data_IF_952637786035
#
_entry.id   IF_952637786035
#
_cell.length_a   1.000
_cell.length_b   1.000
_cell.length_c   1.000
_cell.angle_alpha   90.00
_cell.angle_beta   90.00
_cell.angle_gamma   90.00
#
_symmetry.space_group_name_H-M   'P 1'
#
loop_
_entity.id
_entity.type
_entity.pdbx_description
1 polymer ?
#
# COMPACT_ATOMS: atom_id res chain seq x y z
N UNK A 1 5.23 -5.21 -11.95
CA UNK A 1 4.40 -6.23 -12.15
C UNK A 1 3.06 -6.23 -11.52
N UNK A 2 2.32 -6.81 -10.91
CA UNK A 2 1.04 -6.84 -10.76
C UNK A 2 0.77 -7.74 -9.76
N UNK A 3 0.64 -7.29 -8.53
CA UNK A 3 0.50 -7.99 -7.09
C UNK A 3 -0.91 -9.15 -7.36
N UNK A 4 -0.67 -10.33 -7.49
CA UNK A 4 -2.30 -11.00 -7.33
C UNK A 4 -3.09 -10.76 -6.61
N UNK A 5 -4.14 -11.26 -7.04
CA UNK A 5 -5.97 -10.77 -6.19
C UNK A 5 -6.11 -11.37 -5.08
N UNK A 6 -4.52 -12.84 -5.26
CA UNK A 6 -5.18 -13.47 -4.06
C UNK A 6 -3.88 -13.25 -3.20
N UNK A 7 -2.95 -12.48 -3.14
CA UNK A 7 -2.34 -12.09 -2.25
C UNK A 7 -2.70 -12.20 -0.72
N UNK A 8 -2.34 -12.51 -0.02
CA UNK A 8 -2.46 -12.46 1.81
C UNK A 8 -2.25 -10.83 2.10
N UNK A 9 -3.38 -11.21 2.40
CA UNK A 9 -3.91 -9.52 3.72
C UNK A 9 -3.85 -10.01 4.68
N UNK A 10 -3.42 -10.21 6.05
CA UNK A 10 -3.71 -10.74 7.29
C UNK A 10 -4.16 -9.76 7.68
N UNK A 11 -5.44 -10.01 7.86
CA UNK A 11 -6.63 -9.33 8.79
C UNK A 11 -6.21 -9.24 10.11
N UNK A 12 -5.31 -9.83 11.08
CA UNK A 12 -4.88 -9.47 12.32
C UNK A 12 -3.68 -8.32 12.10
N UNK A 13 -3.11 -8.37 11.06
CA UNK A 13 -2.12 -7.16 10.51
C UNK A 13 -2.59 -5.97 10.74
N UNK A 14 -4.02 -5.95 10.03
CA UNK A 14 -5.03 -4.83 9.95
C UNK A 14 -5.17 -4.24 11.28
N UNK A 15 -5.74 -5.71 12.19
CA UNK A 15 -7.05 -5.00 13.19
C UNK A 15 -6.13 -4.75 14.42
N UNK A 16 -4.75 -5.27 14.45
CA UNK A 16 -4.33 -5.65 15.74
C UNK A 16 -2.92 -4.61 15.82
N UNK A 17 -2.87 -4.06 14.28
CA UNK A 17 -1.62 -3.31 14.25
C UNK A 17 -2.22 -2.13 13.35
N UNK A 18 -2.28 -1.77 11.82
CA UNK A 18 -2.43 -1.02 11.58
C UNK A 18 -3.84 0.12 11.85
N UNK A 19 -4.85 -0.43 12.10
CA UNK A 19 -6.30 0.03 12.55
C UNK A 19 -6.16 0.63 14.07
N UNK A 20 -5.49 0.36 14.62
CA UNK A 20 -4.58 0.48 16.48
C UNK A 20 -3.79 1.36 15.84
N UNK A 21 -4.09 2.80 17.18
CA UNK A 21 -3.70 3.76 17.86
C UNK A 21 -1.90 3.33 18.04
N UNK A 22 -1.09 4.14 17.93
CA UNK A 22 -0.04 3.75 18.37
C UNK A 22 1.03 4.87 18.75
N UNK A 23 1.66 4.80 19.94
CA UNK A 23 2.37 5.99 20.32
C UNK A 23 3.76 6.31 19.23
N UNK A 24 4.21 5.86 18.13
CA UNK A 24 5.26 5.69 17.00
C UNK A 24 4.99 5.66 16.17
N UNK A 25 4.93 5.91 14.56
CA UNK A 25 4.71 5.85 13.58
C UNK A 25 3.09 5.63 13.69
N UNK A 26 2.23 6.04 14.02
CA UNK A 26 0.85 6.08 13.95
C UNK A 26 -0.16 5.90 12.84
N UNK A 27 -0.59 4.62 12.09
CA UNK A 27 -1.42 4.75 10.95
C UNK A 27 -2.62 4.60 11.13
N UNK A 28 -3.23 4.69 12.27
CA UNK A 28 -4.15 4.77 12.05
C UNK A 28 -5.01 5.84 12.28
N UNK A 29 -4.49 7.18 13.02
CA UNK A 29 -5.01 8.50 12.80
C UNK A 29 -5.13 9.18 10.98
N UNK A 30 -4.05 8.35 10.47
CA UNK A 30 -4.15 8.89 9.20
C UNK A 30 -5.09 8.12 8.31
N UNK A 31 -5.00 6.70 8.22
CA UNK A 31 -5.63 5.65 8.23
C UNK A 31 -7.92 6.40 8.40
N UNK A 32 -7.64 6.73 9.57
CA UNK A 32 -8.91 7.31 10.13
C UNK A 32 -9.50 8.60 8.92
N UNK A 33 -8.50 9.31 8.75
CA UNK A 33 -8.64 10.45 7.59
C UNK A 33 -10.02 9.90 6.70
N UNK A 34 -9.32 8.80 6.03
CA UNK A 34 -10.29 8.09 4.84
C UNK A 34 -11.46 7.20 5.50
N UNK A 35 -11.85 7.48 6.81
CA UNK A 35 -12.84 6.61 7.25
C UNK A 35 -12.26 5.16 7.23
N UNK A 36 -11.41 4.25 7.52
CA UNK A 36 -10.61 3.41 7.70
C UNK A 36 -10.72 3.24 9.35
N UNK A 37 -11.37 1.94 10.21
CA UNK A 37 -11.29 1.49 11.45
C UNK A 37 -11.58 0.42 11.91
N UNK A 38 -11.15 -0.02 12.93
CA UNK A 38 -11.60 -1.40 13.56
C UNK A 38 -13.02 -2.28 12.94
N UNK A 39 -13.62 -0.93 13.18
CA UNK A 39 -15.21 -0.98 12.32
C UNK A 39 -15.34 -1.77 11.18
N UNK A 40 -14.48 -1.76 10.44
CA UNK A 40 -14.48 -1.79 8.53
C UNK A 40 -13.26 -2.05 7.98
N UNK A 41 -12.40 -2.95 8.68
CA UNK A 41 -11.32 -3.66 8.07
C UNK A 41 -11.52 -4.12 6.91
N UNK A 42 -12.14 -4.67 6.45
CA UNK A 42 -13.02 -5.41 5.22
C UNK A 42 -12.84 -4.23 4.19
N UNK A 43 -13.19 -2.82 4.44
CA UNK A 43 -13.27 -1.45 3.46
C UNK A 43 -11.74 -1.51 2.94
N UNK A 44 -11.10 -1.36 4.02
CA UNK A 44 -9.35 -1.42 3.86
C UNK A 44 -8.75 -2.38 2.80
N UNK A 45 -9.51 -4.20 3.05
CA UNK A 45 -8.77 -4.77 2.83
C UNK A 45 -9.29 -4.88 1.10
N UNK A 46 -10.40 -4.04 0.48
CA UNK A 46 -10.91 -4.30 -1.02
C UNK A 46 -10.12 -3.12 -1.17
N UNK A 47 -9.83 -1.43 -0.13
CA UNK A 47 -9.33 -1.08 -1.08
C UNK A 47 -7.98 -0.75 -1.40
N UNK A 48 -7.27 -1.55 -0.96
CA UNK A 48 -5.97 -2.26 -0.99
C UNK A 48 -5.64 -3.47 -2.22
N UNK A 49 -6.86 -4.29 -2.67
CA UNK A 49 -7.11 -4.88 -3.39
C UNK A 49 -6.89 -3.82 -4.74
N UNK A 50 -7.78 -3.10 -4.96
CA UNK A 50 -7.99 -2.11 -6.13
C UNK A 50 -7.03 -1.79 -6.29
N UNK A 51 -6.01 -0.96 -5.11
CA UNK A 51 -4.89 -0.62 -5.08
C UNK A 51 -3.97 -1.63 -6.33
N UNK A 52 -3.89 -2.24 -5.82
CA UNK A 52 -2.90 -3.39 -6.34
C UNK A 52 -3.20 -3.92 -7.80
N UNK A 53 -4.45 -3.99 -8.04
CA UNK A 53 -4.95 -4.37 -9.52
C UNK A 53 -4.87 -3.05 -10.52
N UNK A 54 -4.93 -1.83 -9.89
CA UNK A 54 -4.73 -0.63 -11.03
C UNK A 54 -3.26 -0.03 -11.23
N UNK A 55 -2.60 -0.60 -10.15
CA UNK A 55 -0.97 -0.19 -9.99
C UNK A 55 -0.18 -1.11 -10.07
N UNK A 56 1.16 -0.72 -10.89
CA UNK A 56 2.25 -1.59 -11.10
C UNK A 56 2.88 -1.69 -9.29
N UNK A 57 3.63 -2.74 -9.16
CA UNK A 57 4.29 -3.04 -8.05
C UNK A 57 5.70 -2.86 -8.59
N UNK A 58 6.58 -2.02 -7.98
CA UNK A 58 7.87 -2.04 -8.39
C UNK A 58 8.68 -2.28 -7.44
N UNK A 59 10.21 -3.13 -7.72
CA UNK A 59 11.00 -3.88 -6.59
C UNK A 59 11.71 -2.93 -6.10
N UNK A 60 11.83 -3.15 -4.89
CA UNK A 60 12.51 -1.87 -4.04
C UNK A 60 13.81 -2.76 -3.52
N UNK A 61 13.53 -4.00 -3.36
CA UNK A 61 15.11 -4.77 -2.56
C UNK A 61 14.30 -6.38 -2.54
N UNK A 62 16.06 -7.23 -2.55
CA UNK A 62 15.43 -8.41 -2.41
C UNK A 62 16.52 -8.96 -1.59
N UNK A 63 16.23 -10.19 -0.40
CA UNK A 63 16.95 -10.93 0.34
C UNK A 63 16.73 -11.78 0.74
N UNK A 64 17.10 -12.45 1.94
CA UNK A 64 16.95 -14.23 2.43
C UNK A 64 15.46 -14.28 2.42
N UNK A 65 14.44 -13.08 2.63
CA UNK A 65 13.31 -13.69 3.28
C UNK A 65 12.24 -13.24 1.98
N UNK A 66 13.21 -12.46 0.38
CA UNK A 66 12.19 -12.89 -0.92
C UNK A 66 12.49 -11.20 -0.71
N UNK A 67 11.48 -11.08 -2.04
CA UNK A 67 11.36 -9.80 -2.36
C UNK A 67 10.49 -8.70 -2.81
N UNK A 68 10.82 -7.67 -1.77
CA UNK A 68 9.97 -6.74 -1.20
C UNK A 68 10.17 -5.94 -2.69
N UNK A 69 8.33 -5.83 -2.65
CA UNK A 69 7.43 -4.82 -3.99
C UNK A 69 6.78 -3.77 -2.94
N UNK A 70 6.93 -2.08 -3.64
CA UNK A 70 5.91 -1.15 -3.62
C UNK A 70 4.96 -1.04 -4.35
N UNK A 71 3.72 -0.83 -3.90
CA UNK A 71 2.76 0.28 -4.85
C UNK A 71 2.71 0.94 -4.10
N UNK A 72 2.40 2.35 -5.54
CA UNK A 72 2.52 3.40 -4.26
C UNK A 72 0.65 4.23 -5.56
N UNK A 73 0.10 4.86 -4.38
CA UNK A 73 -1.50 5.48 -5.26
C UNK A 73 -2.48 5.97 -4.49
N UNK A 74 -3.06 6.10 -4.63
CA UNK A 74 -4.57 6.82 -3.77
C UNK A 74 -5.51 5.60 -3.29
N UNK A 75 -5.92 5.50 -2.12
CA UNK A 75 -6.93 4.56 -1.32
C UNK A 75 -8.26 5.45 -1.32
N UNK A 76 -9.30 5.00 -1.90
CA UNK A 76 -10.84 5.60 -1.61
C UNK A 76 -11.10 5.48 -0.05
N UNK A 77 -11.42 5.78 0.68
CA UNK A 77 -11.53 5.65 2.03
C UNK A 77 -13.40 5.62 1.85
N UNK A 78 -14.41 4.90 2.76
CA UNK A 78 -15.65 4.75 2.80
C UNK A 78 -16.21 6.37 2.77
N UNK A 79 -16.04 7.34 3.77
CA UNK A 79 -16.32 8.32 3.96
C UNK A 79 -15.66 9.23 2.57
N UNK A 80 -15.43 8.61 1.27
CA UNK A 80 -15.26 9.12 -0.32
C UNK A 80 -14.29 9.91 -0.05
N UNK A 81 -13.39 10.16 0.99
CA UNK A 81 -11.89 10.78 0.98
C UNK A 81 -10.66 10.00 0.60
N UNK A 82 -9.99 10.55 -0.34
CA UNK A 82 -8.60 10.13 -1.37
C UNK A 82 -7.66 10.31 -0.39
N UNK A 83 -6.87 9.24 -0.05
CA UNK A 83 -5.19 9.39 0.85
C UNK A 83 -4.46 8.55 -0.34
N UNK A 84 -3.20 9.32 -0.20
CA UNK A 84 -1.70 8.64 -0.85
C UNK A 84 -1.00 7.87 0.16
N UNK A 85 -0.78 6.62 -0.88
CA UNK A 85 -0.25 5.59 0.27
C UNK A 85 0.61 4.85 -0.75
N UNK A 86 1.75 4.65 0.43
CA UNK A 86 2.86 3.59 0.64
C UNK A 86 2.48 2.34 0.29
N UNK A 87 2.57 1.17 -0.45
CA UNK A 87 2.01 0.08 0.74
C UNK A 87 3.29 -1.11 -0.40
N UNK A 88 3.44 -2.30 1.04
CA UNK A 88 4.64 -2.72 1.18
C UNK A 88 4.46 -4.35 1.14
N UNK A 89 4.94 -4.87 -0.33
CA UNK A 89 4.63 -6.50 -0.19
C UNK A 89 5.72 -7.43 -0.43
N UNK A 90 5.48 -8.73 0.63
CA UNK A 90 6.88 -9.52 0.14
C UNK A 90 6.53 -10.94 -0.92
N UNK A 91 6.98 -11.01 -2.06
CA UNK A 91 7.19 -12.23 -2.08
C UNK A 91 8.00 -13.13 -1.85
N UNK A 92 7.60 -14.29 -0.93
CA UNK A 92 8.45 -15.04 -0.67
C UNK A 92 9.38 -16.03 -1.06
N UNK A 93 10.15 -16.83 -0.81
CA UNK A 93 11.02 -17.86 -2.05
C UNK A 93 10.09 -19.29 -2.02
N UNK A 94 8.46 -19.11 -1.27
CA UNK A 94 8.04 -20.07 -1.59
C UNK A 94 6.89 -19.45 -2.81
N UNK A 95 7.40 -18.88 -3.44
CA UNK A 95 5.83 -17.91 -4.33
C UNK A 95 4.90 -17.18 -3.98
N UNK A 96 4.77 -17.07 -2.33
CA UNK A 96 3.63 -17.00 -2.11
C UNK A 96 3.62 -14.93 -1.62
N UNK A 97 2.74 -14.45 -1.79
CA UNK A 97 2.91 -12.83 -1.81
C UNK A 97 1.94 -12.20 -0.62
N UNK A 98 2.59 -11.71 0.23
CA UNK A 98 1.87 -11.05 1.51
C UNK A 98 1.99 -9.66 1.73
N UNK A 99 1.18 -8.75 2.39
CA UNK A 99 0.95 -7.66 2.78
C UNK A 99 2.00 -7.80 4.00
N UNK A 100 2.90 -6.08 3.51
CA UNK A 100 3.67 -6.54 4.68
C UNK A 100 3.59 -5.34 5.61
N UNK A 101 3.37 -3.73 4.86
CA UNK A 101 2.55 -2.51 5.95
C UNK A 101 2.46 -1.16 4.53
N UNK A 102 1.28 -0.61 5.19
CA UNK A 102 1.41 0.93 4.18
C UNK A 102 2.13 1.71 4.94
N UNK A 103 2.36 3.14 4.50
CA UNK A 103 2.58 4.49 5.07
C UNK A 103 2.03 5.22 4.14
N UNK A 104 1.85 6.56 5.12
CA UNK A 104 1.27 7.84 3.74
C UNK A 104 2.20 8.23 2.60
N UNK A 105 1.87 8.78 1.63
CA UNK A 105 2.70 9.14 0.85
C UNK A 105 3.73 10.02 1.01
N UNK A 106 4.70 10.36 1.63
CA UNK A 106 5.19 11.78 1.37
C UNK A 106 5.68 12.74 0.92
N UNK A 107 5.82 12.43 -0.97
CA UNK A 107 5.74 13.23 -2.10
C UNK A 107 4.41 12.71 -3.13
N UNK A 108 4.05 13.43 -3.72
CA UNK A 108 3.04 13.11 -4.71
C UNK A 108 4.24 12.68 -6.15
N UNK A 109 3.74 11.54 -6.56
CA UNK A 109 4.59 10.74 -7.65
C UNK A 109 5.13 11.70 -8.49
N UNK A 110 6.63 11.40 -8.46
CA UNK A 110 7.41 12.11 -9.46
C UNK A 110 6.74 11.46 -10.47
N UNK A 111 5.99 12.49 -11.31
CA UNK A 111 5.80 12.47 -12.94
C UNK A 111 6.93 12.65 -13.57
N UNK A 112 7.99 11.17 -13.66
CA UNK A 112 9.24 11.27 -14.49
C UNK A 112 7.79 11.51 -15.95
N UNK A 113 8.12 12.72 -16.21
CA UNK A 113 7.37 13.56 -17.54
C UNK A 113 9.19 13.85 -18.52
N UNK A 114 9.54 12.89 -18.79
CA UNK A 114 10.42 13.18 -19.69
C UNK A 114 10.39 14.28 -20.65
N UNK A 115 10.97 15.22 -20.34
CA UNK A 115 11.21 16.11 -21.34
C UNK A 115 11.92 16.13 -22.38
N UNK A 116 11.94 15.93 -23.39
CA UNK A 116 13.04 15.81 -24.42
C UNK A 116 14.14 16.90 -24.62
N UNK A 117 15.12 16.55 -23.87
CA UNK A 117 16.35 17.53 -24.36
C UNK A 117 17.05 17.42 -25.62
N UNK A 118 16.71 17.94 -26.85
CA UNK A 118 16.26 18.21 -27.75
C UNK A 118 15.53 19.16 -28.31
N UNK A 119 15.76 20.88 -28.58
CA UNK A 119 17.12 21.42 -28.93
C UNK A 119 15.92 22.85 -29.40
N UNK A 120 16.82 24.24 -29.92
CA UNK A 120 17.77 24.10 -30.69
C UNK A 120 19.35 24.39 -29.90
#
# INVERSE_FOLDING_TARGET
>A
MKIPIDASIPLPKLTNYLLIPKNQDDKSQFLAQAGFSLANPEDLILALRQLTQNTEAVLQKSNLYGRYYQVSGILTGPNRQLIGVVTIWLERPDGQIQFVTLKPQKEPPHVSGTLPKDSP
#
